data_IF_271314729364
#
_entry.id   IF_271314729364
#
_cell.length_a   1.000
_cell.length_b   1.000
_cell.length_c   1.000
_cell.angle_alpha   90.00
_cell.angle_beta   90.00
_cell.angle_gamma   90.00
#
_symmetry.space_group_name_H-M   'P 1'
#
loop_
_entity.id
_entity.type
_entity.pdbx_description
1 polymer ?
#
# COMPACT_ATOMS: atom_id res chain seq x y z
N UNK A 1 43.52 -21.12 44.33
CA UNK A 1 43.71 -19.52 43.70
C UNK A 1 43.04 -19.58 42.63
N UNK A 2 41.90 -20.06 42.07
CA UNK A 2 41.27 -19.54 40.68
C UNK A 2 39.84 -19.43 41.13
N UNK A 3 39.40 -19.37 41.65
CA UNK A 3 37.93 -19.16 42.22
C UNK A 3 37.77 -17.34 41.37
N UNK A 4 38.16 -16.32 42.00
CA UNK A 4 37.96 -14.67 41.27
C UNK A 4 37.85 -14.83 39.77
N UNK A 5 38.62 -15.60 39.40
CA UNK A 5 38.61 -15.34 37.56
C UNK A 5 37.35 -15.30 36.96
N UNK A 6 37.01 -16.75 37.43
CA UNK A 6 35.75 -17.07 36.88
C UNK A 6 35.03 -16.56 36.98
N UNK A 7 34.55 -15.93 38.44
CA UNK A 7 33.25 -15.40 38.80
C UNK A 7 33.68 -13.76 37.79
N UNK A 8 34.57 -13.03 38.00
CA UNK A 8 34.80 -11.80 37.23
C UNK A 8 34.49 -12.46 35.36
N UNK A 9 34.68 -13.13 34.67
CA UNK A 9 34.38 -13.44 33.28
C UNK A 9 33.38 -13.61 33.15
N UNK A 10 32.48 -14.33 34.11
CA UNK A 10 30.62 -14.57 33.95
C UNK A 10 30.25 -13.19 33.81
N UNK A 11 30.78 -12.26 35.30
CA UNK A 11 29.91 -10.63 35.37
C UNK A 11 29.91 -9.76 33.95
N UNK A 12 31.62 -10.18 33.43
CA UNK A 12 31.94 -9.38 32.22
C UNK A 12 31.23 -9.72 30.86
N UNK A 13 30.88 -11.38 31.47
CA UNK A 13 30.16 -11.82 30.07
C UNK A 13 28.61 -11.92 30.28
N UNK A 14 28.27 -11.55 31.35
CA UNK A 14 26.92 -11.05 31.90
C UNK A 14 26.10 -9.49 30.82
N UNK A 15 27.60 -8.33 32.09
CA UNK A 15 27.35 -7.45 31.71
C UNK A 15 27.25 -6.93 30.10
N UNK A 16 27.89 -8.04 29.24
CA UNK A 16 28.32 -7.51 27.99
C UNK A 16 26.84 -7.60 27.52
N UNK A 17 26.02 -9.27 27.75
CA UNK A 17 25.17 -9.28 26.91
C UNK A 17 23.66 -8.29 27.34
N UNK A 18 23.93 -7.56 28.42
CA UNK A 18 23.07 -7.03 29.06
C UNK A 18 22.75 -5.37 28.54
N UNK A 19 23.59 -5.27 27.82
CA UNK A 19 23.78 -4.09 26.38
C UNK A 19 23.88 -4.63 25.12
N UNK A 20 22.71 -5.16 25.00
CA UNK A 20 21.80 -5.68 23.86
C UNK A 20 22.15 -4.38 23.17
N UNK A 21 22.23 -3.83 21.87
CA UNK A 21 22.50 -2.94 20.64
C UNK A 21 20.95 -3.35 20.21
N UNK A 22 20.23 -2.69 19.85
CA UNK A 22 19.10 -2.29 18.89
C UNK A 22 19.31 -1.29 17.44
N UNK A 23 18.90 -2.13 16.55
CA UNK A 23 18.88 -1.60 15.00
C UNK A 23 17.81 -0.90 14.91
N UNK A 24 18.07 0.56 14.98
CA UNK A 24 16.39 1.28 14.38
C UNK A 24 16.49 1.81 12.99
N UNK A 25 15.48 0.81 12.47
CA UNK A 25 15.33 0.93 10.75
C UNK A 25 14.44 1.59 10.40
N UNK A 26 14.32 3.06 9.71
CA UNK A 26 13.40 3.64 9.48
C UNK A 26 13.23 4.19 7.63
N UNK A 27 12.30 4.36 7.27
CA UNK A 27 12.19 5.23 5.69
C UNK A 27 11.55 6.32 6.30
N UNK A 28 11.80 7.35 5.09
CA UNK A 28 11.59 8.87 5.06
C UNK A 28 11.05 8.33 3.54
N UNK A 29 10.04 9.03 3.70
CA UNK A 29 9.00 9.00 2.36
C UNK A 29 8.30 10.53 2.22
N UNK A 30 9.30 11.04 0.94
CA UNK A 30 9.05 12.47 0.46
C UNK A 30 8.45 12.20 -1.22
N UNK A 31 7.46 13.35 -0.84
CA UNK A 31 6.70 13.12 -2.58
C UNK A 31 6.66 14.70 -2.86
N UNK A 32 6.89 14.92 -4.34
CA UNK A 32 6.61 16.30 -4.99
C UNK A 32 5.51 15.98 -5.89
N UNK A 33 4.29 17.01 -5.36
CA UNK A 33 4.28 17.88 -4.40
C UNK A 33 3.86 16.93 -2.69
N UNK A 34 3.85 17.48 -1.62
CA UNK A 34 4.23 17.02 -0.31
C UNK A 34 2.69 16.78 0.05
N UNK A 35 2.12 16.10 0.85
CA UNK A 35 0.93 16.02 1.59
C UNK A 35 -0.13 14.99 0.76
N UNK A 36 1.25 14.00 0.05
CA UNK A 36 0.38 12.47 -0.48
C UNK A 36 0.39 11.62 0.63
N UNK A 37 -0.82 10.68 0.71
CA UNK A 37 -1.45 9.67 1.07
C UNK A 37 -0.56 8.19 1.15
N UNK A 38 0.53 7.71 1.49
CA UNK A 38 1.21 6.52 1.32
C UNK A 38 0.91 5.22 1.90
N UNK A 39 0.95 4.07 0.70
CA UNK A 39 0.38 2.83 1.67
C UNK A 39 1.83 2.34 1.27
N UNK A 40 2.10 1.35 2.10
CA UNK A 40 3.00 0.06 1.94
C UNK A 40 2.70 -1.20 2.23
N UNK A 41 3.36 -2.60 1.24
CA UNK A 41 2.79 -3.28 1.52
C UNK A 41 0.91 -3.25 1.38
N UNK A 42 0.87 -3.14 1.14
CA UNK A 42 -0.86 -3.73 1.10
C UNK A 42 -1.44 -2.81 2.62
N UNK A 43 -1.01 -1.77 3.47
CA UNK A 43 -1.19 -1.82 4.61
C UNK A 43 -1.26 -0.21 4.97
N UNK A 44 -2.10 0.74 5.29
CA UNK A 44 -2.48 2.47 5.48
C UNK A 44 -1.96 2.07 6.75
N UNK A 45 -0.79 2.98 6.74
CA UNK A 45 0.63 3.04 7.78
C UNK A 45 -0.01 3.94 8.96
N UNK A 46 -0.87 3.10 10.28
CA UNK A 46 -1.73 3.67 10.98
C UNK A 46 -3.04 3.29 11.50
N UNK A 47 -3.92 3.43 12.32
CA UNK A 47 -4.95 3.36 12.53
C UNK A 47 -4.84 4.40 13.30
N UNK A 48 -6.06 5.56 13.77
CA UNK A 48 -6.00 6.60 14.99
C UNK A 48 -7.34 5.53 15.77
N UNK A 49 -7.12 5.95 16.96
CA UNK A 49 -8.05 5.27 17.99
C UNK A 49 -8.85 6.41 17.71
N UNK A 50 -9.98 6.28 17.33
CA UNK A 50 -11.05 7.24 17.18
C UNK A 50 -11.86 6.42 18.83
N UNK A 51 -11.94 7.04 19.89
CA UNK A 51 -13.38 6.76 21.23
C UNK A 51 -14.35 7.54 20.71
N UNK A 52 -15.13 7.40 20.09
CA UNK A 52 -16.78 8.27 20.27
C UNK A 52 -17.16 7.59 21.50
N UNK A 53 -17.47 8.40 22.36
CA UNK A 53 -18.26 8.64 23.60
C UNK A 53 -19.51 8.81 23.33
N UNK A 54 -20.31 7.59 23.13
CA UNK A 54 -22.36 7.78 22.84
C UNK A 54 -22.48 7.26 24.27
N UNK A 55 -22.81 7.98 24.93
CA UNK A 55 -23.93 8.23 25.98
C UNK A 55 -23.23 7.12 27.04
N UNK A 56 -22.02 6.69 27.19
CA UNK A 56 -21.24 5.55 28.32
C UNK A 56 -21.34 4.38 27.96
N UNK A 57 -20.89 4.52 26.29
CA UNK A 57 -20.48 3.15 25.42
C UNK A 57 -19.03 3.89 25.05
N UNK A 58 -18.18 3.07 25.15
CA UNK A 58 -16.77 3.49 24.62
C UNK A 58 -16.90 2.54 23.40
N UNK A 59 -17.09 2.84 22.17
CA UNK A 59 -16.49 2.46 20.48
C UNK A 59 -15.48 2.57 20.13
N UNK A 60 -14.39 1.92 20.40
CA UNK A 60 -12.99 1.87 19.55
C UNK A 60 -13.38 1.93 17.97
N UNK A 61 -12.98 2.92 18.01
CA UNK A 61 -13.16 3.20 15.83
C UNK A 61 -11.71 2.78 15.29
N UNK A 62 -11.39 2.00 15.03
CA UNK A 62 -10.20 1.80 14.26
C UNK A 62 -10.28 2.58 13.02
N UNK A 63 -9.90 3.55 12.95
CA UNK A 63 -10.11 4.24 11.46
C UNK A 63 -8.79 4.26 10.75
N UNK A 64 -8.17 4.11 9.67
CA UNK A 64 -6.85 4.24 9.04
C UNK A 64 -6.42 5.17 8.74
N UNK A 65 -5.85 6.41 9.21
CA UNK A 65 -5.53 7.75 9.53
C UNK A 65 -4.43 7.67 7.77
N UNK A 66 -4.98 8.35 6.75
CA UNK A 66 -3.72 8.88 6.12
C UNK A 66 -2.77 9.42 6.88
N UNK A 67 -1.35 9.16 7.08
CA UNK A 67 -0.63 9.53 6.84
C UNK A 67 -0.19 10.40 5.66
N UNK A 68 0.20 11.89 5.82
CA UNK A 68 0.57 12.49 4.83
C UNK A 68 1.93 12.63 4.63
N UNK A 69 2.82 12.91 3.20
CA UNK A 69 4.31 13.08 3.11
C UNK A 69 4.42 15.04 3.61
N UNK A 70 5.87 14.85 3.92
CA UNK A 70 6.69 13.95 3.90
C UNK A 70 6.90 13.52 5.65
N UNK A 71 6.91 12.02 5.59
CA UNK A 71 6.76 11.18 6.95
C UNK A 71 8.25 10.12 6.92
N UNK A 72 8.48 10.11 8.09
CA UNK A 72 9.33 8.81 8.65
C UNK A 72 8.22 7.84 9.50
N UNK A 73 9.01 6.72 8.95
CA UNK A 73 8.19 5.46 9.26
C UNK A 73 9.07 4.11 9.50
N UNK A 74 8.91 3.51 10.76
CA UNK A 74 10.14 2.75 10.65
C UNK A 74 9.72 1.19 10.05
N UNK A 75 10.54 0.62 9.53
CA UNK A 75 9.81 -0.64 8.58
C UNK A 75 10.70 -2.18 9.68
N UNK A 76 10.44 -3.22 8.66
CA UNK A 76 10.50 -4.55 9.90
C UNK A 76 11.91 -5.31 9.63
N UNK A 77 11.61 -5.39 8.08
CA UNK A 77 12.82 -6.23 7.18
C UNK A 77 13.39 -5.45 6.02
N UNK A 78 14.74 -6.24 5.62
CA UNK A 78 15.35 -5.95 4.51
C UNK A 78 14.61 -6.30 3.00
N UNK A 79 14.61 -6.29 2.02
CA UNK A 79 14.22 -6.79 0.64
C UNK A 79 13.38 -5.56 0.36
N UNK A 80 12.45 -5.94 -0.50
CA UNK A 80 11.24 -5.59 -1.61
C UNK A 80 10.10 -4.62 -0.92
N UNK A 81 9.94 -3.25 -0.82
CA UNK A 81 8.88 -3.13 -0.46
C UNK A 81 8.02 -2.17 -1.49
N UNK A 82 6.43 -2.12 -1.48
CA UNK A 82 5.63 -1.63 -2.12
C UNK A 82 5.06 -0.53 -2.17
N UNK A 83 5.40 0.64 -2.92
CA UNK A 83 4.98 1.69 -2.12
C UNK A 83 3.72 2.42 -2.96
N UNK A 84 2.72 2.22 -2.42
CA UNK A 84 1.87 3.20 -3.06
C UNK A 84 1.31 4.72 -2.60
N UNK A 85 1.27 6.20 -3.69
CA UNK A 85 1.69 6.76 -3.07
C UNK A 85 -0.36 7.47 -4.27
N UNK A 86 -1.03 7.78 -3.13
CA UNK A 86 -1.57 8.84 -3.58
C UNK A 86 -2.09 10.41 -3.33
N UNK A 87 -2.79 10.95 -4.19
CA UNK A 87 -3.05 12.30 -4.00
C UNK A 87 -3.76 12.49 -4.54
N UNK A 88 -4.80 13.64 -4.34
CA UNK A 88 -5.89 13.95 -5.08
C UNK A 88 -5.38 14.90 -6.77
N UNK A 89 -5.84 14.74 -7.22
CA UNK A 89 -5.68 15.45 -9.08
C UNK A 89 -4.29 15.30 -8.94
N UNK A 90 -3.72 13.97 -8.47
CA UNK A 90 -2.30 13.64 -8.90
C UNK A 90 -2.57 11.48 -9.53
N UNK A 91 -1.89 11.23 -10.11
CA UNK A 91 -1.66 9.92 -11.13
C UNK A 91 -1.12 8.65 -9.26
N UNK A 92 -1.69 7.56 -9.59
CA UNK A 92 -1.32 6.92 -8.19
C UNK A 92 -0.35 6.45 -8.61
N UNK A 93 1.12 6.45 -7.62
CA UNK A 93 1.68 5.94 -8.30
C UNK A 93 2.46 4.63 -7.28
N UNK A 94 2.62 3.32 -8.22
CA UNK A 94 3.24 2.09 -7.58
C UNK A 94 4.60 2.15 -7.80
N UNK A 95 5.25 2.17 -6.78
CA UNK A 95 6.68 1.74 -6.80
C UNK A 95 7.35 0.43 -6.06
N UNK A 96 7.67 -0.11 -6.58
CA UNK A 96 9.16 -1.23 -5.84
C UNK A 96 9.90 -1.20 -5.98
N UNK A 97 10.69 -0.56 -3.96
CA UNK A 97 11.51 -0.36 -3.82
C UNK A 97 12.26 -1.45 -3.19
N UNK A 98 13.58 -1.90 -3.64
CA UNK A 98 14.48 -2.91 -2.90
C UNK A 98 15.47 -2.32 -1.83
N UNK A 99 15.13 -2.41 -0.80
CA UNK A 99 16.39 -2.16 0.16
C UNK A 99 17.04 -2.96 0.79
N UNK A 100 18.70 -2.88 0.23
CA UNK A 100 19.29 -4.04 0.21
C UNK A 100 19.96 -3.57 1.96
N UNK A 101 19.86 -4.82 2.10
CA UNK A 101 20.58 -5.21 3.85
C UNK A 101 21.97 -4.60 3.88
N UNK A 102 22.32 -3.27 4.87
CA UNK A 102 23.91 -3.85 5.33
C UNK A 102 24.73 -4.67 5.40
N UNK A 103 25.86 -4.32 5.71
CA UNK A 103 27.04 -5.82 5.38
C UNK A 103 26.40 -5.79 6.41
N UNK A 104 26.76 -5.47 7.88
CA UNK A 104 26.65 -5.93 9.15
C UNK A 104 25.84 -6.43 9.42
N UNK A 105 24.37 -6.76 8.56
CA UNK A 105 22.94 -7.51 8.87
C UNK A 105 23.13 -8.54 7.54
N UNK A 106 23.98 -9.23 7.12
CA UNK A 106 24.24 -10.06 6.25
C UNK A 106 24.08 -11.41 7.69
N UNK A 107 23.36 -12.29 7.43
CA UNK A 107 23.40 -13.84 8.64
C UNK A 107 24.95 -14.02 8.09
N UNK A 108 26.24 -14.42 8.94
CA UNK A 108 25.89 -14.52 10.26
C UNK A 108 25.99 -13.42 11.13
N UNK A 109 26.91 -12.47 10.46
CA UNK A 109 27.22 -11.23 10.94
C UNK A 109 26.28 -10.63 11.96
N UNK A 110 25.16 -10.90 11.37
CA UNK A 110 23.55 -9.80 12.01
C UNK A 110 23.55 -10.05 13.20
N UNK A 111 24.14 -11.63 13.80
CA UNK A 111 24.15 -11.79 15.39
C UNK A 111 25.20 -11.26 16.37
N UNK A 112 26.72 -10.82 15.69
CA UNK A 112 27.05 -9.83 16.40
C UNK A 112 26.87 -8.35 16.02
N UNK A 113 26.08 -8.09 15.15
CA UNK A 113 26.11 -6.72 15.43
C UNK A 113 25.02 -5.99 16.30
N UNK A 114 23.75 -7.26 16.64
CA UNK A 114 22.82 -7.03 17.46
C UNK A 114 22.65 -7.26 18.86
N UNK A 115 23.82 -8.25 19.14
CA UNK A 115 24.03 -8.65 20.72
C UNK A 115 25.50 -8.06 21.03
N UNK A 116 26.41 -7.71 20.38
CA UNK A 116 27.76 -7.81 20.52
C UNK A 116 27.90 -5.59 20.67
N UNK A 117 27.16 -5.36 19.75
CA UNK A 117 27.36 -4.12 19.85
C UNK A 117 26.61 -2.92 20.76
N UNK A 118 27.13 -2.30 21.50
CA UNK A 118 26.22 -2.03 23.07
C UNK A 118 25.67 -0.02 22.95
N UNK A 119 25.22 -0.24 21.45
CA UNK A 119 24.85 1.23 20.58
C UNK A 119 23.86 1.00 20.08
N UNK A 120 22.81 2.44 19.27
CA UNK A 120 21.64 1.88 18.72
C UNK A 120 22.65 2.77 17.33
N UNK A 121 22.47 1.47 16.05
CA UNK A 121 22.94 1.80 14.51
C UNK A 121 21.44 2.54 13.94
N UNK A 122 21.08 3.04 13.61
CA UNK A 122 20.41 4.46 13.16
C UNK A 122 20.58 3.93 11.38
N UNK A 123 19.23 3.19 10.83
CA UNK A 123 19.84 2.72 9.34
C UNK A 123 18.52 3.70 9.11
N UNK A 124 18.49 5.01 7.93
CA UNK A 124 17.74 5.95 8.03
C UNK A 124 17.95 5.99 6.15
N UNK A 125 16.37 5.09 5.05
CA UNK A 125 16.59 5.00 3.69
C UNK A 125 15.82 6.32 3.65
N UNK A 126 16.20 7.06 2.71
CA UNK A 126 15.02 7.97 1.92
C UNK A 126 14.50 7.87 0.02
N UNK A 127 13.52 7.65 0.17
CA UNK A 127 12.69 7.68 -1.03
C UNK A 127 12.07 8.95 -1.46
N UNK A 128 12.01 9.15 -2.53
CA UNK A 128 11.14 10.15 -2.99
C UNK A 128 10.28 9.90 -4.22
N UNK A 129 9.25 10.54 -4.46
CA UNK A 129 8.70 10.57 -5.10
C UNK A 129 7.79 11.69 -6.13
N UNK A 130 8.54 11.26 -7.61
CA UNK A 130 7.51 13.04 -8.46
C UNK A 130 6.57 12.54 -8.90
N UNK A 131 5.38 12.92 -8.03
CA UNK A 131 3.66 12.48 -8.52
C UNK A 131 3.47 13.31 -9.97
N UNK A 132 3.11 12.94 -10.83
CA UNK A 132 2.58 13.45 -12.05
C UNK A 132 1.41 13.45 -11.51
N UNK A 133 0.64 15.29 -12.44
CA UNK A 133 -0.60 15.55 -12.21
C UNK A 133 -1.51 14.75 -13.06
N UNK A 134 -2.88 13.73 -12.77
CA UNK A 134 -3.62 13.60 -12.98
C UNK A 134 -4.46 13.94 -14.28
N UNK A 135 -4.11 14.13 -15.36
CA UNK A 135 -4.89 14.66 -16.47
C UNK A 135 -6.43 14.59 -16.47
N UNK A 136 -7.44 15.66 -15.81
CA UNK A 136 -8.85 14.85 -16.34
C UNK A 136 -8.78 15.43 -17.21
N UNK A 137 -9.89 14.14 -17.63
CA UNK A 137 -11.15 14.00 -18.79
C UNK A 137 -11.58 15.73 -19.05
N UNK A 138 -12.34 15.78 -17.71
CA UNK A 138 -13.07 17.14 -17.21
C UNK A 138 -12.25 18.54 -17.81
N UNK A 139 -10.88 19.15 -17.77
CA UNK A 139 -10.24 19.70 -17.95
C UNK A 139 -9.78 19.75 -19.14
N UNK A 140 -9.54 18.32 -20.23
CA UNK A 140 -9.20 18.58 -21.31
C UNK A 140 -9.39 19.78 -22.51
N UNK A 141 -8.73 19.91 -23.33
CA UNK A 141 -9.82 20.51 -24.70
C UNK A 141 -10.38 19.60 -25.06
N UNK A 142 -11.34 20.24 -25.76
CA UNK A 142 -12.41 19.60 -26.79
C UNK A 142 -11.60 18.56 -27.91
N UNK A 143 -10.69 19.34 -28.14
CA UNK A 143 -10.01 18.30 -29.31
C UNK A 143 -9.43 16.97 -28.46
N UNK A 144 -8.58 17.35 -27.66
CA UNK A 144 -8.34 15.87 -26.69
C UNK A 144 -9.46 15.18 -26.28
N UNK A 145 -10.36 15.56 -25.67
CA UNK A 145 -11.60 14.91 -25.47
C UNK A 145 -12.10 14.02 -26.59
N UNK A 146 -12.33 14.30 -27.70
CA UNK A 146 -12.46 13.80 -28.77
C UNK A 146 -11.32 12.51 -29.45
N UNK A 147 -10.14 13.11 -29.22
CA UNK A 147 -8.89 11.82 -29.64
C UNK A 147 -9.40 10.78 -28.33
N UNK A 148 -9.42 11.28 -27.84
CA UNK A 148 -9.54 9.90 -26.21
C UNK A 148 -10.66 9.04 -26.69
N UNK A 149 -11.98 9.81 -27.37
CA UNK A 149 -12.99 9.31 -27.54
C UNK A 149 -12.94 8.07 -28.53
N UNK A 150 -11.90 8.42 -29.42
CA UNK A 150 -12.06 7.98 -30.51
C UNK A 150 -11.10 6.63 -30.04
N UNK A 151 -10.07 6.52 -29.64
CA UNK A 151 -8.91 6.07 -29.12
C UNK A 151 -10.04 4.49 -28.41
N UNK A 152 -10.93 4.96 -27.64
CA UNK A 152 -11.38 4.35 -26.73
C UNK A 152 -12.11 3.75 -27.39
N UNK A 153 -13.17 4.10 -28.31
CA UNK A 153 -14.55 3.42 -29.30
C UNK A 153 -13.84 2.33 -29.91
N UNK A 154 -12.70 2.37 -30.38
CA UNK A 154 -11.44 1.82 -31.42
C UNK A 154 -11.07 0.66 -30.49
N UNK A 155 -10.28 0.54 -29.14
CA UNK A 155 -10.11 -0.54 -28.41
C UNK A 155 -11.50 -1.53 -27.94
N UNK A 156 -12.93 -0.49 -27.86
CA UNK A 156 -14.01 -1.54 -27.20
C UNK A 156 -14.19 -2.13 -28.64
N UNK A 157 -14.33 -1.42 -29.95
CA UNK A 157 -14.87 -2.40 -31.10
C UNK A 157 -13.78 -3.72 -30.76
N UNK A 158 -12.19 -3.61 -31.11
CA UNK A 158 -11.30 -4.95 -30.83
C UNK A 158 -11.42 -5.88 -29.84
N UNK A 159 -12.31 -5.17 -28.62
CA UNK A 159 -12.73 -6.36 -27.38
C UNK A 159 -14.02 -6.68 -28.06
N UNK A 160 -14.91 -6.27 -28.61
CA UNK A 160 -16.16 -7.16 -29.15
C UNK A 160 -15.54 -7.65 -30.40
N UNK A 161 -14.90 -8.28 -31.38
CA UNK A 161 -14.14 -8.76 -32.28
C UNK A 161 -13.48 -9.94 -31.65
N UNK A 162 -12.48 -9.79 -30.47
CA UNK A 162 -11.88 -10.76 -30.42
C UNK A 162 -12.96 -11.83 -29.23
N UNK A 163 -13.32 -11.12 -28.21
CA UNK A 163 -15.09 -11.80 -27.77
C UNK A 163 -15.86 -12.71 -28.97
N UNK A 164 -16.19 -12.40 -29.61
CA UNK A 164 -16.93 -12.79 -30.85
C UNK A 164 -16.26 -14.33 -31.29
N UNK A 165 -14.82 -13.83 -31.75
CA UNK A 165 -13.85 -14.80 -32.08
C UNK A 165 -13.42 -16.32 -30.78
N UNK A 166 -13.16 -15.75 -29.91
CA UNK A 166 -12.66 -16.44 -28.79
C UNK A 166 -14.04 -17.10 -27.96
N UNK A 167 -15.03 -16.60 -28.06
CA UNK A 167 -16.36 -17.23 -27.05
C UNK A 167 -16.69 -17.85 -28.20
N UNK A 168 -16.97 -19.39 -27.87
CA UNK A 168 -17.28 -20.13 -28.52
C UNK A 168 -18.65 -19.77 -28.26
N UNK A 169 -19.90 -20.21 -29.57
CA UNK A 169 -21.35 -19.97 -29.38
C UNK A 169 -21.69 -20.60 -28.35
N UNK A 170 -22.97 -19.62 -27.64
CA UNK A 170 -23.33 -20.93 -26.20
C UNK A 170 -24.16 -21.65 -26.85
N UNK A 171 -23.33 -22.64 -26.36
CA UNK A 171 -24.14 -24.15 -25.98
C UNK A 171 -25.25 -23.56 -26.14
N UNK A 172 -26.29 -24.21 -26.88
CA UNK A 172 -27.58 -24.58 -26.81
C UNK A 172 -27.92 -24.61 -25.50
N UNK A 173 -28.47 -23.79 -23.99
CA UNK A 173 -29.01 -24.16 -23.09
C UNK A 173 -29.98 -25.23 -23.65
N UNK A 174 -30.27 -26.52 -22.44
CA UNK A 174 -31.32 -27.47 -23.15
C UNK A 174 -32.70 -26.64 -23.23
N UNK A 175 -33.57 -26.70 -24.26
CA UNK A 175 -34.74 -26.37 -25.08
C UNK A 175 -35.16 -25.98 -23.57
N UNK A 176 -35.73 -24.30 -23.58
CA UNK A 176 -36.43 -24.12 -22.45
C UNK A 176 -38.08 -24.74 -22.79
N UNK A 177 -38.75 -25.09 -22.61
CA UNK A 177 -40.16 -25.32 -22.53
C UNK A 177 -41.09 -24.60 -22.57
N UNK A 178 -41.36 -24.45 -24.20
CA UNK A 178 -42.65 -23.64 -24.23
C UNK A 178 -43.61 -22.93 -23.66
N UNK A 179 -44.08 -22.19 -23.55
CA UNK A 179 -45.79 -21.85 -23.15
C UNK A 179 -46.13 -21.19 -21.61
N UNK A 180 -45.63 -19.92 -21.88
CA UNK A 180 -45.92 -19.08 -20.49
C UNK A 180 -46.39 -17.79 -21.07
N UNK A 181 -46.98 -17.32 -20.14
CA UNK A 181 -47.27 -15.73 -21.12
C UNK A 181 -46.24 -14.65 -20.29
N UNK A 182 -45.34 -13.84 -21.47
CA UNK A 182 -44.18 -12.88 -20.79
C UNK A 182 -44.81 -12.25 -19.61
N UNK A 183 -44.09 -11.96 -18.56
CA UNK A 183 -43.78 -11.02 -17.58
C UNK A 183 -44.17 -9.23 -18.17
N UNK A 184 -45.11 -8.60 -17.94
CA UNK A 184 -45.31 -7.08 -18.57
C UNK A 184 -44.08 -6.56 -18.16
N UNK A 185 -43.76 -5.91 -18.99
CA UNK A 185 -41.73 -4.74 -18.86
C UNK A 185 -42.41 -3.97 -17.61
N UNK A 186 -41.67 -3.50 -16.81
CA UNK A 186 -41.72 -2.75 -15.36
C UNK A 186 -41.69 -1.55 -16.07
N UNK A 187 -42.96 -0.91 -15.65
CA UNK A 187 -43.31 0.62 -15.93
C UNK A 187 -41.71 1.62 -15.31
N UNK A 188 -41.52 2.42 -16.84
CA UNK A 188 -40.55 3.87 -16.11
C UNK A 188 -40.58 4.55 -15.19
N UNK A 189 -40.18 4.67 -14.56
CA UNK A 189 -40.43 5.78 -12.95
C UNK A 189 -40.30 7.28 -13.84
N UNK A 190 -41.52 7.74 -13.81
CA UNK A 190 -41.95 9.20 -13.87
C UNK A 190 -40.48 10.31 -13.58
N UNK A 191 -40.16 11.67 -14.38
CA UNK A 191 -39.63 12.24 -13.59
C UNK A 191 -40.17 13.55 -12.38
N UNK A 192 -39.99 13.47 -11.37
CA UNK A 192 -40.26 14.26 -9.95
C UNK A 192 -40.11 15.71 -10.73
N UNK A 193 -41.25 16.53 -11.01
CA UNK A 193 -40.93 17.96 -11.00
C UNK A 193 -40.96 18.26 -9.65
N UNK A 194 -40.15 19.12 -9.43
CA UNK A 194 -40.03 20.35 -8.52
C UNK A 194 -40.53 20.05 -6.75
#
# INVERSE_FOLDING_TARGET
MMRGTKSLCVVLVVGLLAASGCVRREIRLLTTPPGAMVEMDGQYMMTDREVIDREGEVIEIIRPVPRVTPITLPFNWYGTHEFIVHKDGYVRQKRVVHMRPPWYQQIPIDFFADNLIPWTIHDIRTVSFDMKEAKSIRDASKEEKAAIKKDLLQRADQFRTTAKEKVPAPVAGPPAPEGGPAPAPPAKPTPKAK
#
